data_IF_792389984839
#
_entry.id   IF_792389984839
#
_cell.length_a   1.000
_cell.length_b   1.000
_cell.length_c   1.000
_cell.angle_alpha   90.00
_cell.angle_beta   90.00
_cell.angle_gamma   90.00
#
_symmetry.space_group_name_H-M   'P 1'
#
loop_
_entity.id
_entity.type
_entity.pdbx_description
1 polymer ?
#
# COMPACT_ATOMS: atom_id res chain seq x y z
N UNK A 1 -19.75 2.96 20.04
CA UNK A 1 -19.06 3.12 20.15
C UNK A 1 -18.69 4.27 18.67
N UNK A 2 -19.09 5.09 18.43
CA UNK A 2 -19.24 6.06 17.37
C UNK A 2 -17.35 6.37 17.27
N UNK A 3 -16.51 5.69 16.17
CA UNK A 3 -15.40 5.64 15.51
C UNK A 3 -15.25 7.47 15.62
N UNK A 4 -14.48 8.05 16.71
CA UNK A 4 -14.07 9.66 16.30
C UNK A 4 -13.42 9.45 15.14
N UNK A 5 -13.66 10.33 14.03
CA UNK A 5 -12.66 10.84 12.85
C UNK A 5 -11.66 11.31 12.74
N UNK A 6 -10.89 10.60 12.28
CA UNK A 6 -9.02 11.04 12.83
C UNK A 6 -8.79 12.21 11.43
N UNK A 7 -9.12 13.18 11.85
CA UNK A 7 -8.70 14.54 11.00
C UNK A 7 -7.32 14.36 10.19
N UNK A 8 -6.74 14.09 10.78
CA UNK A 8 -5.17 13.72 10.68
C UNK A 8 -4.93 13.29 9.67
N UNK A 9 -5.65 12.18 10.03
CA UNK A 9 -5.75 10.71 8.69
C UNK A 9 -6.19 11.10 7.31
N UNK A 10 -7.33 11.88 7.49
CA UNK A 10 -7.84 12.58 5.96
C UNK A 10 -6.79 13.72 5.77
N UNK A 11 -6.53 14.35 5.76
CA UNK A 11 -5.18 15.16 5.59
C UNK A 11 -4.25 14.53 4.94
N UNK A 12 -3.49 13.35 6.14
CA UNK A 12 -2.26 12.71 5.31
C UNK A 12 -2.44 11.72 4.13
N UNK A 13 -4.05 11.49 3.67
CA UNK A 13 -4.65 10.81 2.49
C UNK A 13 -4.60 11.51 1.42
N UNK A 14 -5.28 13.28 1.87
CA UNK A 14 -5.51 14.26 0.78
C UNK A 14 -4.07 14.69 0.67
N UNK A 15 -3.16 14.94 0.97
CA UNK A 15 -1.85 15.10 0.93
C UNK A 15 -1.06 13.72 0.24
N UNK A 16 -1.40 13.00 0.31
CA UNK A 16 -0.61 11.45 -0.39
C UNK A 16 -1.15 11.32 -1.56
N UNK A 17 -2.35 11.92 -1.73
CA UNK A 17 -2.98 12.39 -3.71
C UNK A 17 -2.34 13.13 -4.13
N UNK A 18 -2.56 14.45 -3.47
CA UNK A 18 -1.62 15.48 -4.30
C UNK A 18 -0.29 15.46 -4.34
N UNK A 19 0.35 14.61 -3.61
CA UNK A 19 1.65 13.83 -3.83
C UNK A 19 1.78 12.99 -5.21
N UNK A 20 0.83 11.59 -5.52
CA UNK A 20 1.00 11.06 -6.21
C UNK A 20 0.67 11.64 -7.64
N UNK A 21 -0.38 12.66 -8.08
CA UNK A 21 -0.42 13.29 -9.06
C UNK A 21 0.61 13.96 -9.21
N UNK A 22 1.50 14.31 -8.35
CA UNK A 22 2.52 15.33 -9.32
C UNK A 22 3.49 14.67 -9.15
N UNK A 23 4.00 13.51 -8.52
CA UNK A 23 4.83 12.77 -9.00
C UNK A 23 4.53 12.33 -10.10
N UNK A 24 3.29 12.05 -10.76
CA UNK A 24 3.38 11.70 -12.14
C UNK A 24 2.81 12.89 -13.00
N UNK A 25 3.54 13.81 -12.96
CA UNK A 25 3.76 15.36 -13.40
C UNK A 25 4.98 15.19 -13.97
N UNK A 26 5.34 16.31 -15.33
CA UNK A 26 6.65 16.46 -15.40
C UNK A 26 7.41 17.30 -14.49
N UNK A 27 8.08 17.12 -13.15
CA UNK A 27 8.77 17.03 -11.92
C UNK A 27 10.11 16.73 -12.04
N UNK A 28 11.20 17.28 -11.75
CA UNK A 28 12.75 17.38 -11.51
C UNK A 28 12.79 15.98 -10.84
N UNK A 29 14.03 15.20 -11.40
CA UNK A 29 13.90 13.73 -10.74
C UNK A 29 14.20 13.56 -9.43
N UNK A 30 14.88 14.80 -8.99
CA UNK A 30 15.48 14.59 -7.33
C UNK A 30 13.54 14.63 -6.31
N UNK A 31 12.94 15.40 -6.89
CA UNK A 31 11.48 15.65 -6.22
C UNK A 31 10.61 13.96 -6.65
N UNK A 32 10.71 13.41 -7.62
CA UNK A 32 9.98 12.14 -8.20
C UNK A 32 10.54 11.25 -7.17
N UNK A 33 12.10 10.99 -7.21
CA UNK A 33 12.45 9.81 -6.44
C UNK A 33 12.41 9.86 -4.60
N UNK A 34 12.14 10.83 -4.55
CA UNK A 34 11.38 11.44 -2.98
C UNK A 34 9.85 11.22 -2.84
N UNK A 35 8.89 11.44 -3.50
CA UNK A 35 7.80 10.91 -3.35
C UNK A 35 7.49 9.52 -4.13
N UNK A 36 8.38 9.11 -5.06
CA UNK A 36 7.79 7.46 -4.97
C UNK A 36 8.65 6.55 -4.05
N UNK A 37 9.53 7.22 -3.27
CA UNK A 37 10.28 6.41 -2.45
C UNK A 37 9.07 5.77 -1.41
N UNK A 38 7.89 6.35 -0.72
CA UNK A 38 7.21 6.43 0.04
C UNK A 38 5.61 6.49 0.03
N UNK A 39 5.33 7.26 -1.23
CA UNK A 39 3.79 7.55 -1.35
C UNK A 39 2.94 6.28 -1.74
N UNK A 40 3.32 5.27 -1.92
CA UNK A 40 2.27 4.26 -2.28
C UNK A 40 2.74 3.37 -0.76
N UNK A 41 3.61 3.13 -0.36
CA UNK A 41 3.72 2.40 0.97
C UNK A 41 2.56 3.03 2.12
N UNK A 42 2.26 4.06 1.87
CA UNK A 42 1.78 5.13 2.88
C UNK A 42 0.62 4.85 2.92
N UNK A 43 -0.29 5.08 1.84
CA UNK A 43 -1.32 4.07 1.47
C UNK A 43 -1.99 2.76 2.12
N UNK A 44 -0.87 1.80 1.89
CA UNK A 44 -1.04 0.41 2.16
C UNK A 44 -0.60 0.46 3.85
N UNK A 45 0.02 1.66 4.47
CA UNK A 45 0.39 1.72 5.93
C UNK A 45 -1.11 2.24 6.74
N UNK A 46 -1.59 3.42 6.16
CA UNK A 46 -2.79 4.32 6.66
C UNK A 46 -3.97 2.70 6.49
N UNK A 47 -4.15 1.94 5.36
CA UNK A 47 -5.29 1.25 5.36
C UNK A 47 -5.20 0.17 6.18
N UNK A 48 -3.92 -0.56 6.80
CA UNK A 48 -3.86 -1.36 8.03
C UNK A 48 -4.11 -0.42 9.17
N UNK A 49 -3.47 0.72 9.53
CA UNK A 49 -3.81 1.57 10.53
C UNK A 49 -5.42 1.59 10.78
N UNK A 50 -6.37 2.08 9.97
CA UNK A 50 -7.60 2.14 9.54
C UNK A 50 -8.45 0.68 10.23
N UNK A 51 -7.75 -0.37 9.86
CA UNK A 51 -8.55 -1.80 9.96
C UNK A 51 -8.44 -1.73 11.29
N UNK A 52 -10.29 -2.78 11.17
CA UNK A 52 -10.39 -3.15 12.36
C UNK A 52 -11.24 -4.39 12.25
N UNK A 53 -10.38 -5.33 12.93
CA UNK A 53 -10.76 -6.86 12.67
C UNK A 53 -12.35 -6.86 13.62
N UNK A 54 -12.91 -6.07 14.89
CA UNK A 54 -13.94 -6.47 15.29
C UNK A 54 -15.23 -5.72 14.72
N UNK A 55 -15.37 -5.71 13.05
CA UNK A 55 -15.99 -4.96 12.44
C UNK A 55 -16.19 -6.52 11.75
N UNK A 56 -15.67 -7.31 12.09
CA UNK A 56 -15.58 -8.50 10.94
C UNK A 56 -15.79 -9.46 11.84
N UNK A 57 -17.30 -10.22 11.31
CA UNK A 57 -17.68 -11.53 11.83
C UNK A 57 -16.98 -12.75 11.37
N UNK A 58 -16.23 -12.51 10.46
CA UNK A 58 -15.78 -13.72 9.26
C UNK A 58 -15.20 -12.72 8.20
N UNK A 59 -14.00 -13.86 7.48
CA UNK A 59 -13.43 -13.09 6.47
C UNK A 59 -14.49 -12.99 5.01
N UNK A 60 -15.38 -14.01 5.04
CA UNK A 60 -16.71 -13.90 4.52
C UNK A 60 -17.39 -11.72 4.27
N UNK A 61 -17.51 -11.81 6.01
CA UNK A 61 -18.20 -10.22 5.59
C UNK A 61 -16.83 -9.19 5.18
N UNK A 62 -15.99 -9.40 5.55
CA UNK A 62 -15.01 -8.56 4.78
C UNK A 62 -14.94 -8.41 3.49
N UNK A 63 -14.80 -9.85 2.72
CA UNK A 63 -14.86 -9.99 1.21
C UNK A 63 -16.39 -9.24 0.54
N UNK A 64 -17.75 -9.70 1.51
CA UNK A 64 -18.64 -9.12 0.58
C UNK A 64 -19.00 -7.32 0.95
N UNK A 65 -17.99 -7.00 1.94
CA UNK A 65 -17.75 -5.39 2.25
C UNK A 65 -17.27 -4.66 1.14
N UNK A 66 -15.92 -5.23 1.24
CA UNK A 66 -15.45 -4.62 0.19
C UNK A 66 -15.25 -5.04 -1.67
N UNK A 67 -16.37 -5.90 -2.01
CA UNK A 67 -16.85 -6.19 -3.13
C UNK A 67 -17.20 -4.53 -3.41
N UNK A 68 -18.75 -4.18 -2.56
CA UNK A 68 -19.23 -3.51 -2.87
C UNK A 68 -18.56 -2.04 -2.53
N UNK A 69 -17.53 -1.56 -1.69
CA UNK A 69 -16.47 -0.81 -1.94
C UNK A 69 -15.72 -0.21 -2.42
N UNK A 70 -14.86 -1.14 -2.96
CA UNK A 70 -13.53 -0.99 -3.85
C UNK A 70 -13.52 -1.81 -5.27
N UNK A 71 -14.26 -2.97 -5.69
CA UNK A 71 -14.76 -3.68 -6.44
C UNK A 71 -15.68 -3.36 -7.63
N UNK A 72 -16.47 -3.35 -7.07
CA UNK A 72 -17.72 -2.09 -7.68
C UNK A 72 -17.33 -0.62 -8.30
N UNK A 73 -16.75 0.42 -7.33
CA UNK A 73 -16.03 0.88 -8.20
C UNK A 73 -14.97 1.09 -9.18
N UNK A 74 -13.94 -0.17 -9.00
CA UNK A 74 -13.23 -0.15 -9.80
C UNK A 74 -13.40 -0.46 -11.02
N UNK A 75 -14.51 -1.59 -11.34
CA UNK A 75 -14.96 -2.04 -12.28
C UNK A 75 -15.93 -0.56 -13.26
N UNK A 76 -16.43 -0.28 -12.56
CA UNK A 76 -17.26 1.18 -12.95
C UNK A 76 -15.64 2.22 -13.67
N UNK A 77 -15.21 2.60 -12.90
CA UNK A 77 -13.70 3.25 -13.59
C UNK A 77 -12.77 2.65 -14.31
N UNK A 78 -12.73 1.77 -14.13
CA UNK A 78 -12.01 1.04 -15.54
C UNK A 78 -12.86 0.50 -16.77
N UNK A 79 -14.19 0.73 -17.03
CA UNK A 79 -14.48 0.77 -18.12
C UNK A 79 -14.84 2.21 -18.39
N UNK A 80 -14.86 2.95 -17.36
CA UNK A 80 -15.17 4.65 -17.94
C UNK A 80 -13.77 4.72 -18.68
N UNK A 81 -12.51 4.67 -17.77
CA UNK A 81 -11.29 4.91 -18.37
C UNK A 81 -11.30 3.84 -19.79
N UNK A 82 -11.30 2.94 -19.80
CA UNK A 82 -11.08 2.14 -21.08
C UNK A 82 -12.19 2.76 -22.11
N UNK A 83 -13.32 2.89 -22.01
CA UNK A 83 -14.50 3.60 -23.29
C UNK A 83 -13.76 5.06 -23.53
N UNK A 84 -13.11 5.91 -22.57
CA UNK A 84 -12.64 7.12 -22.93
C UNK A 84 -11.05 7.12 -23.61
N UNK A 85 -10.39 6.23 -23.41
CA UNK A 85 -9.23 6.06 -23.58
C UNK A 85 -8.48 5.17 -24.97
N UNK A 86 -9.47 3.98 -24.65
CA UNK A 86 -9.15 3.00 -25.87
C UNK A 86 -9.79 3.46 -27.30
N UNK A 87 -10.84 4.74 -27.77
CA UNK A 87 -11.11 4.78 -29.01
C UNK A 87 -9.80 6.09 -30.01
N UNK A 88 -8.87 6.64 -28.24
CA UNK A 88 -7.55 7.51 -28.68
C UNK A 88 -6.01 6.43 -28.89
N UNK A 89 -6.81 5.31 -28.48
CA UNK A 89 -5.01 4.35 -28.60
C UNK A 89 -4.44 4.47 -27.77
N UNK A 90 -4.58 5.05 -26.50
CA UNK A 90 -3.97 5.59 -25.46
C UNK A 90 -4.56 4.42 -24.01
N UNK A 91 -5.04 3.26 -24.57
CA UNK A 91 -5.00 1.87 -23.54
C UNK A 91 -5.03 0.74 -24.75
N UNK A 92 -4.75 -0.47 -24.48
CA UNK A 92 -4.97 -1.86 -25.00
C UNK A 92 -5.76 -2.94 -24.47
N UNK A 93 -6.78 -4.00 -24.68
CA UNK A 93 -7.69 -4.92 -24.09
C UNK A 93 -6.89 -5.45 -22.95
N UNK A 94 -5.91 -5.53 -23.15
CA UNK A 94 -4.52 -6.11 -21.75
C UNK A 94 -5.24 -5.60 -20.45
N UNK A 95 -5.18 -4.06 -20.43
CA UNK A 95 -5.20 -3.12 -19.50
C UNK A 95 -6.19 -3.86 -17.92
N UNK A 96 -7.48 -4.38 -19.12
CA UNK A 96 -8.72 -4.61 -18.22
C UNK A 96 -8.22 -5.66 -17.19
N UNK A 97 -7.63 -7.13 -17.66
CA UNK A 97 -6.76 -7.73 -17.14
C UNK A 97 -5.90 -7.78 -16.50
N UNK A 98 -4.40 -7.14 -16.72
CA UNK A 98 -3.17 -6.78 -15.92
C UNK A 98 -3.69 -6.03 -14.87
N UNK A 99 -4.62 -5.20 -14.63
CA UNK A 99 -4.74 -5.20 -13.84
C UNK A 99 -4.60 -3.08 -13.60
N UNK A 100 -4.92 -2.49 -14.79
CA UNK A 100 -4.33 -1.45 -14.89
C UNK A 100 -2.80 -0.71 -14.68
N UNK A 101 -2.19 -1.42 -15.66
CA UNK A 101 -0.25 -1.09 -15.20
C UNK A 101 0.16 0.22 -15.80
N UNK A 102 0.69 1.38 -14.77
CA UNK A 102 1.02 2.40 -15.49
C UNK A 102 0.18 3.40 -14.89
N UNK A 103 -1.46 2.98 -14.41
CA UNK A 103 -2.57 3.94 -14.40
C UNK A 103 -3.00 3.76 -12.64
N UNK A 104 -3.23 4.49 -12.00
CA UNK A 104 -3.67 4.58 -10.73
C UNK A 104 -5.01 3.14 -10.33
N UNK A 105 -5.48 3.05 -11.07
CA UNK A 105 -6.50 1.80 -10.40
C UNK A 105 -5.68 0.26 -10.09
N UNK A 106 -4.28 0.31 -10.56
CA UNK A 106 -3.79 -1.10 -10.18
C UNK A 106 -3.95 -1.07 -8.58
N UNK A 107 -3.84 0.22 -7.69
CA UNK A 107 -3.73 -0.07 -6.31
C UNK A 107 -5.10 -0.42 -5.64
N UNK A 108 -6.36 -0.17 -6.36
CA UNK A 108 -7.51 -0.88 -5.74
C UNK A 108 -7.41 -2.59 -5.67
N UNK A 109 -7.48 -3.06 -6.73
CA UNK A 109 -7.10 -4.77 -6.98
C UNK A 109 -6.35 -4.97 -5.35
N UNK A 110 -5.30 -4.34 -5.69
CA UNK A 110 -3.97 -5.14 -4.61
C UNK A 110 -4.66 -4.42 -3.51
N UNK A 111 -5.11 -3.77 -2.84
CA UNK A 111 -5.34 -2.85 -1.64
C UNK A 111 -6.41 -4.28 -1.19
N UNK A 112 -7.29 -4.75 -2.39
CA UNK A 112 -8.48 -5.49 -1.61
C UNK A 112 -7.92 -6.78 -1.41
N UNK A 113 -6.87 -7.20 -2.02
CA UNK A 113 -6.19 -8.37 -1.91
C UNK A 113 -5.57 -9.08 -0.89
N UNK A 114 -5.01 -7.75 -0.64
CA UNK A 114 -4.06 -6.90 0.47
C UNK A 114 -4.70 -7.19 2.20
N UNK A 115 -5.77 -6.70 2.15
CA UNK A 115 -6.72 -6.67 3.26
C UNK A 115 -7.37 -8.31 3.51
N UNK A 116 -7.86 -8.77 2.54
CA UNK A 116 -8.32 -10.16 2.42
C UNK A 116 -7.45 -10.88 2.95
N UNK A 117 -6.26 -10.92 2.84
CA UNK A 117 -5.37 -12.22 2.84
C UNK A 117 -4.65 -11.83 4.37
N UNK A 118 -4.19 -10.79 4.82
CA UNK A 118 -4.42 -9.94 5.86
C UNK A 118 -5.52 -10.58 7.08
N UNK A 119 -6.85 -10.12 6.60
CA UNK A 119 -7.44 -10.57 7.13
C UNK A 119 -7.82 -12.39 7.39
N UNK A 120 -7.60 -12.84 7.03
CA UNK A 120 -7.54 -14.58 6.91
C UNK A 120 -6.08 -14.95 7.83
N UNK A 121 -5.16 -14.27 7.46
CA UNK A 121 -4.09 -14.42 8.30
C UNK A 121 -4.46 -14.46 10.08
N UNK A 122 -4.76 -13.18 9.87
CA UNK A 122 -5.32 -12.91 11.32
C UNK A 122 -6.58 -13.79 12.41
N UNK A 123 -7.29 -14.40 10.79
CA UNK A 123 -8.25 -15.64 11.56
C UNK A 123 -7.60 -16.57 12.02
N UNK A 124 -6.50 -16.87 10.69
CA UNK A 124 -6.06 -18.05 11.08
C UNK A 124 -5.33 -18.11 12.55
N UNK A 125 -4.84 -17.09 12.75
CA UNK A 125 -3.74 -16.80 13.83
C UNK A 125 -4.98 -17.27 15.61
N UNK A 126 -6.45 -16.35 15.13
CA UNK A 126 -6.78 -16.47 16.07
C UNK A 126 -7.31 -17.93 16.43
N UNK A 127 -7.46 -18.78 15.88
CA UNK A 127 -7.62 -20.20 16.02
C UNK A 127 -6.33 -21.04 16.62
N UNK A 128 -4.90 -20.98 16.57
CA UNK A 128 -4.12 -21.08 17.54
C UNK A 128 -3.67 -20.64 18.37
N UNK A 129 -4.37 -20.60 19.30
CA UNK A 129 -4.81 -19.77 20.67
C UNK A 129 -3.59 -19.41 21.99
N UNK A 130 -2.99 -20.62 21.77
CA UNK A 130 -2.33 -21.17 22.46
C UNK A 130 -0.60 -20.64 22.47
N UNK A 131 -0.06 -20.45 21.69
CA UNK A 131 1.45 -20.48 21.52
C UNK A 131 1.84 -19.39 20.28
N UNK A 132 2.11 -18.43 20.16
CA UNK A 132 2.84 -17.61 19.05
C UNK A 132 2.70 -16.46 18.95
N UNK A 133 3.10 -15.31 19.76
CA UNK A 133 2.95 -13.82 19.16
C UNK A 133 3.53 -13.58 17.85
N UNK A 134 4.58 -14.37 17.71
CA UNK A 134 5.21 -14.07 16.22
C UNK A 134 5.02 -14.86 14.99
N UNK A 135 3.88 -15.60 14.83
CA UNK A 135 3.19 -15.90 14.02
C UNK A 135 2.86 -15.53 12.55
N UNK A 136 2.50 -14.69 12.65
CA UNK A 136 1.67 -13.53 12.25
C UNK A 136 2.96 -12.87 11.45
N UNK A 137 3.27 -12.21 12.47
CA UNK A 137 4.79 -11.68 12.01
C UNK A 137 5.43 -12.31 11.12
N UNK A 138 6.26 -13.80 10.98
CA UNK A 138 6.88 -14.30 10.46
C UNK A 138 6.10 -14.85 9.03
N UNK A 139 4.81 -15.05 9.02
CA UNK A 139 4.52 -15.26 7.81
C UNK A 139 4.24 -13.84 6.98
N UNK A 140 3.93 -13.11 7.46
CA UNK A 140 3.72 -11.50 6.62
C UNK A 140 5.47 -11.52 6.67
N UNK A 141 6.35 -11.88 6.80
CA UNK A 141 7.61 -11.27 7.01
C UNK A 141 8.29 -12.19 5.30
N UNK A 142 7.96 -13.93 5.85
CA UNK A 142 8.15 -14.54 4.19
C UNK A 142 7.30 -14.29 3.28
N UNK A 143 5.89 -14.14 3.45
CA UNK A 143 5.32 -13.48 2.16
C UNK A 143 5.73 -11.90 1.48
N UNK A 144 6.45 -11.18 2.31
CA UNK A 144 6.92 -10.18 1.60
C UNK A 144 8.12 -10.55 1.11
N UNK A 145 9.40 -11.23 2.06
CA UNK A 145 9.88 -11.78 0.76
C UNK A 145 9.66 -12.81 -0.89
N UNK A 146 9.38 -13.12 -0.37
CA UNK A 146 8.62 -13.78 -1.59
C UNK A 146 8.11 -13.06 -2.68
N UNK A 147 7.06 -11.77 -1.84
CA UNK A 147 6.79 -10.66 -3.32
C UNK A 147 7.98 -10.26 -3.71
N UNK A 148 9.19 -10.05 -3.13
CA UNK A 148 10.45 -9.50 -3.11
C UNK A 148 11.52 -10.20 -3.88
N UNK A 149 11.15 -11.73 -4.04
CA UNK A 149 11.22 -12.71 -4.92
C UNK A 149 10.90 -12.46 -6.26
N UNK A 150 9.65 -12.74 -6.36
CA UNK A 150 8.65 -12.48 -7.62
C UNK A 150 8.77 -11.19 -8.59
N UNK A 151 9.71 -10.08 -7.79
CA UNK A 151 9.79 -8.80 -8.64
C UNK A 151 11.13 -8.97 -8.46
N UNK A 152 11.66 -9.65 -8.75
CA UNK A 152 13.03 -9.92 -9.27
C UNK A 152 13.30 -10.92 -10.51
N UNK A 153 11.80 -12.06 -10.45
CA UNK A 153 11.58 -12.96 -11.73
C UNK A 153 11.25 -12.01 -12.96
N UNK A 154 10.53 -10.88 -12.49
CA UNK A 154 9.86 -10.02 -13.45
C UNK A 154 8.53 -11.05 -14.01
N UNK A 155 7.84 -11.39 -12.47
CA UNK A 155 6.86 -12.03 -12.43
C UNK A 155 5.47 -11.06 -12.41
N UNK A 156 4.64 -11.00 -13.70
CA UNK A 156 3.31 -10.45 -13.97
C UNK A 156 2.31 -11.27 -13.73
N UNK A 157 1.24 -11.41 -12.48
CA UNK A 157 -0.18 -11.60 -12.62
C UNK A 157 -1.28 -11.07 -12.64
N UNK A 158 -2.46 -11.48 -12.99
CA UNK A 158 -3.52 -10.73 -13.06
C UNK A 158 -3.84 -10.00 -12.26
N UNK A 159 -4.53 -8.09 -12.11
CA UNK A 159 -4.68 -7.92 -10.70
C UNK A 159 -3.55 -7.59 -10.60
N UNK A 160 -2.20 -8.09 -10.55
CA UNK A 160 -1.10 -7.56 -10.10
C UNK A 160 -0.88 -8.26 -8.71
N UNK A 161 -1.34 -9.22 -8.62
CA UNK A 161 -1.40 -10.23 -7.60
C UNK A 161 -0.54 -10.32 -6.81
N UNK A 162 1.09 -10.13 -7.72
CA UNK A 162 2.66 -10.25 -7.26
C UNK A 162 2.81 -9.21 -6.01
N UNK A 163 2.01 -7.86 -6.04
CA UNK A 163 2.44 -6.89 -5.20
C UNK A 163 1.49 -7.48 -3.98
N UNK A 164 1.00 -7.69 -3.69
CA UNK A 164 -0.24 -8.32 -2.70
C UNK A 164 0.61 -8.87 -1.72
N UNK A 165 1.52 -9.37 -2.21
CA UNK A 165 2.78 -10.19 -1.30
C UNK A 165 4.04 -9.00 -0.04
N UNK A 166 4.32 -8.10 -1.43
CA UNK A 166 5.20 -6.98 -0.93
C UNK A 166 3.99 -6.37 0.20
N UNK A 167 3.06 -5.66 -0.34
CA UNK A 167 2.14 -4.70 0.07
C UNK A 167 1.62 -5.49 1.88
N UNK A 168 1.31 -6.42 1.89
CA UNK A 168 0.91 -7.09 2.99
C UNK A 168 1.75 -6.74 4.59
N UNK A 169 3.33 -6.27 4.04
CA UNK A 169 4.23 -5.77 5.06
C UNK A 169 3.85 -4.64 5.18
N UNK A 170 3.13 -3.61 4.37
CA UNK A 170 3.06 -2.31 4.72
C UNK A 170 2.02 -1.83 5.87
N UNK A 171 1.16 -2.84 5.25
CA UNK A 171 0.36 -2.50 5.50
C UNK A 171 -0.35 -3.49 7.00
N UNK A 172 0.47 -4.66 7.25
CA UNK A 172 0.91 -5.08 8.68
C UNK A 172 1.27 -3.68 9.69
N UNK A 173 2.23 -3.15 9.31
CA UNK A 173 2.98 -2.24 10.27
C UNK A 173 2.55 -1.20 10.47
N UNK A 174 1.01 -0.57 9.62
CA UNK A 174 0.07 0.21 10.07
C UNK A 174 -0.49 -0.56 11.01
N UNK A 175 -1.21 -1.63 10.80
CA UNK A 175 -1.89 -2.56 11.93
C UNK A 175 -1.28 -2.37 13.37
N UNK A 176 -0.20 -2.23 13.58
CA UNK A 176 0.93 -2.34 14.59
C UNK A 176 1.27 -0.90 15.20
N UNK A 177 1.22 0.24 13.95
CA UNK A 177 1.53 1.25 14.34
C UNK A 177 0.40 2.09 14.94
N UNK A 178 -1.21 1.26 14.89
CA UNK A 178 -2.61 1.50 15.57
C UNK A 178 -2.36 1.95 16.80
N UNK A 179 -1.21 0.42 17.52
CA UNK A 179 -0.87 0.85 18.96
C UNK A 179 0.09 1.33 20.01
N UNK A 180 0.98 1.72 19.03
CA UNK A 180 2.12 2.69 19.62
C UNK A 180 1.97 4.11 18.97
N UNK A 181 1.01 4.69 18.01
CA UNK A 181 1.47 6.24 17.35
C UNK A 181 0.80 7.23 18.71
N UNK A 182 -0.02 6.34 20.01
CA UNK A 182 -0.86 7.38 20.64
C UNK A 182 0.06 7.88 21.42
N UNK A 183 1.51 7.61 21.84
CA UNK A 183 2.50 7.59 22.81
C UNK A 183 3.89 8.52 21.86
N UNK A 184 3.60 9.01 20.52
CA UNK A 184 4.94 9.19 19.87
C UNK A 184 4.88 10.77 19.73
N UNK A 185 5.83 11.96 20.40
CA UNK A 185 5.82 13.34 20.87
C UNK A 185 6.86 13.91 20.04
N UNK A 186 7.17 14.42 18.76
CA UNK A 186 7.99 14.51 17.80
C UNK A 186 8.15 15.98 18.08
N UNK A 187 9.24 16.65 18.48
CA UNK A 187 9.61 18.00 18.11
C UNK A 187 9.72 18.39 16.59
N UNK A 188 8.76 19.90 16.20
CA UNK A 188 9.06 20.38 14.94
C UNK A 188 10.38 20.44 14.49
N UNK A 189 11.89 20.47 15.15
CA UNK A 189 12.90 20.59 14.75
C UNK A 189 13.12 18.92 14.36
N UNK A 190 12.99 17.84 14.98
CA UNK A 190 13.10 16.96 14.72
C UNK A 190 12.50 15.66 13.78
N UNK A 191 10.92 16.30 12.96
CA UNK A 191 10.33 16.37 11.97
C UNK A 191 11.14 17.20 10.85
N UNK A 192 11.81 18.41 11.05
CA UNK A 192 12.14 19.29 9.53
C UNK A 192 13.54 18.37 9.65
N UNK A 193 14.27 18.46 10.43
CA UNK A 193 15.79 17.64 10.23
C UNK A 193 15.42 16.12 9.72
N UNK A 194 14.91 15.56 10.19
CA UNK A 194 13.88 13.70 9.59
C UNK A 194 13.81 13.99 8.45
N UNK A 195 12.53 15.34 7.59
CA UNK A 195 12.68 15.22 6.23
C UNK A 195 13.28 15.93 5.40
N UNK A 196 14.47 16.61 5.95
CA UNK A 196 15.52 16.86 5.19
C UNK A 196 16.09 15.73 4.62
N UNK A 197 17.09 15.15 5.79
CA UNK A 197 17.75 13.74 6.15
C UNK A 197 17.35 12.79 4.47
N UNK A 198 15.57 12.62 4.93
CA UNK A 198 15.23 11.40 3.79
C UNK A 198 15.10 11.83 3.09
N UNK A 199 14.89 13.10 2.04
CA UNK A 199 14.98 14.13 0.94
C UNK A 199 16.49 14.01 0.38
N UNK A 200 17.47 13.69 0.82
CA UNK A 200 18.57 13.13 0.39
C UNK A 200 18.81 11.96 0.74
N UNK A 201 18.70 11.02 1.32
CA UNK A 201 18.73 9.34 1.23
C UNK A 201 18.03 9.04 0.53
N UNK A 202 16.72 9.46 -0.18
CA UNK A 202 15.88 9.23 -1.14
C UNK A 202 16.84 9.70 -2.55
N UNK A 203 17.40 10.18 -3.29
CA UNK A 203 18.50 10.42 -3.90
C UNK A 203 19.70 8.98 -4.59
N UNK A 204 19.82 8.50 -3.66
CA UNK A 204 20.65 7.15 -3.13
C UNK A 204 20.47 6.16 -3.74
N UNK A 205 19.06 5.88 -3.17
CA UNK A 205 18.21 4.39 -3.26
C UNK A 205 17.22 4.38 -4.35
N UNK A 206 16.95 3.32 -4.82
CA UNK A 206 16.03 2.81 -6.11
C UNK A 206 14.67 3.50 -5.75
N UNK A 207 13.97 3.93 -6.41
CA UNK A 207 12.37 4.22 -5.86
C UNK A 207 11.83 2.95 -6.00
N UNK A 208 10.55 2.81 -5.14
CA UNK A 208 9.94 1.67 -4.97
C UNK A 208 8.91 2.07 -5.98
N UNK A 209 8.42 1.80 -7.01
CA UNK A 209 7.61 0.99 -8.46
C UNK A 209 6.28 -0.11 -8.02
N UNK A 210 5.84 -0.22 -7.27
CA UNK A 210 4.73 -0.50 -7.16
C UNK A 210 3.89 -1.22 -8.17
N UNK A 211 3.78 -0.15 -9.34
CA UNK A 211 2.62 -0.63 -10.07
C UNK A 211 3.81 -1.16 -11.28
N UNK A 212 4.94 -1.19 -11.30
CA UNK A 212 5.63 -2.18 -12.18
C UNK A 212 6.56 -3.58 -11.46
N UNK A 213 6.39 -3.37 -10.05
CA UNK A 213 6.69 -4.82 -9.38
C UNK A 213 7.83 -4.74 -9.50
N UNK A 214 8.48 -3.72 -8.73
CA UNK A 214 10.01 -2.65 -8.91
C UNK A 214 10.32 -1.81 -7.16
N UNK A 215 11.08 -3.24 -6.79
CA UNK A 215 11.06 -2.60 -5.24
C UNK A 215 12.51 -2.33 -4.93
N UNK A 216 13.26 -2.43 -5.45
CA UNK A 216 15.03 -2.10 -5.67
C UNK A 216 15.41 -2.88 -4.68
N UNK A 217 15.89 -2.34 -3.46
CA UNK A 217 16.77 -3.24 -2.47
C UNK A 217 15.77 -3.24 -1.33
N UNK A 218 15.68 -4.52 -0.83
CA UNK A 218 14.69 -5.01 0.27
C UNK A 218 14.62 -4.33 1.41
N UNK A 219 15.89 -3.91 2.10
CA UNK A 219 15.84 -3.59 3.18
C UNK A 219 16.10 -2.21 3.60
N UNK A 220 16.84 -1.55 2.54
CA UNK A 220 16.71 0.05 2.18
C UNK A 220 15.62 0.62 1.99
N UNK A 221 14.57 0.09 0.93
CA UNK A 221 13.07 0.49 0.13
C UNK A 221 12.35 0.91 1.27
N UNK A 222 12.30 -0.46 2.24
CA UNK A 222 11.60 -0.86 3.48
C UNK A 222 11.58 0.51 4.63
N UNK A 223 12.94 0.65 4.68
CA UNK A 223 13.60 1.81 5.66
C UNK A 223 12.93 3.06 5.26
N UNK A 224 13.44 3.56 4.02
CA UNK A 224 13.39 4.56 3.63
C UNK A 224 11.41 4.68 3.38
N UNK A 225 10.76 3.81 3.15
CA UNK A 225 9.45 4.18 2.88
C UNK A 225 8.68 4.10 4.14
N UNK A 226 8.57 3.23 5.07
CA UNK A 226 8.24 3.10 6.96
C UNK A 226 8.95 4.99 7.20
N UNK A 227 9.92 5.30 7.18
CA UNK A 227 10.43 6.77 7.62
C UNK A 227 9.86 8.09 6.91
N UNK A 228 9.56 7.63 5.79
CA UNK A 228 8.54 9.18 4.68
C UNK A 228 7.41 8.89 5.25
N UNK A 229 6.57 7.75 6.24
CA UNK A 229 5.21 7.72 6.65
C UNK A 229 5.10 8.24 8.00
N UNK A 230 6.37 8.45 8.89
CA UNK A 230 6.46 8.85 10.45
C UNK A 230 6.62 10.11 10.21
#
# INVERSE_FOLDING_TARGET
MQLQRLEWIDITKGFAIILMVFGHSSIPKSISNYIWSFHMPLFFIISGFLYNASKYKSPLSLIKKRYYTLIIPYIFFSIFAFVGMYPLGLVKWEELYKGWEGYALWFIPVLFTTEILFNYLLFIQSKFSNSKYYLLESIILILSIVGFILSKLDSHYIFKLEVTFFAIFFYSIGFIFKRFLQNIFYTKKIIFLSLLLQIIVAQFIPTIDMASNQFGYFIPNIIIAIWGVL
#
